data_IF_508715025442
#
_entry.id   IF_508715025442
#
_cell.length_a   1.000
_cell.length_b   1.000
_cell.length_c   1.000
_cell.angle_alpha   90.00
_cell.angle_beta   90.00
_cell.angle_gamma   90.00
#
_symmetry.space_group_name_H-M   'P 1'
#
loop_
_entity.id
_entity.type
_entity.pdbx_description
1 polymer ?
#
# COMPACT_ATOMS: atom_id res chain seq x y z
N UNK A 1 -9.37 -70.23 -8.54
CA UNK A 1 -9.52 -69.43 -9.76
C UNK A 1 -10.71 -67.96 -9.56
N UNK A 2 -10.73 -66.51 -10.05
CA UNK A 2 -9.60 -65.71 -10.63
C UNK A 2 -9.48 -64.16 -9.89
N UNK A 3 -8.03 -64.29 -9.66
CA UNK A 3 -8.61 -62.95 -9.20
C UNK A 3 -8.43 -61.56 -10.49
N UNK A 4 -9.18 -61.17 -10.88
CA UNK A 4 -8.84 -60.21 -11.99
C UNK A 4 -9.94 -58.74 -11.95
N UNK A 5 -9.79 -57.65 -11.87
CA UNK A 5 -8.91 -56.72 -11.98
C UNK A 5 -8.34 -55.78 -11.27
N UNK A 6 -6.65 -55.75 -11.22
CA UNK A 6 -6.32 -54.43 -11.48
C UNK A 6 -6.19 -53.79 -12.23
N UNK A 7 -5.67 -52.66 -11.71
CA UNK A 7 -5.42 -51.66 -12.84
C UNK A 7 -6.84 -50.33 -13.68
N UNK A 8 -7.53 -49.30 -12.73
CA UNK A 8 -8.00 -48.51 -13.00
C UNK A 8 -7.12 -47.10 -12.06
N UNK A 9 -5.69 -46.98 -12.29
CA UNK A 9 -5.53 -45.36 -12.90
C UNK A 9 -6.49 -44.52 -11.94
N UNK A 10 -6.22 -43.88 -10.52
CA UNK A 10 -5.17 -43.55 -10.14
C UNK A 10 -4.41 -41.43 -10.82
N UNK A 11 -6.06 -41.17 -11.79
CA UNK A 11 -5.70 -39.95 -12.65
C UNK A 11 -7.07 -39.41 -12.59
N UNK A 12 -7.42 -38.42 -11.51
CA UNK A 12 -7.21 -37.20 -11.88
C UNK A 12 -8.06 -35.65 -10.91
N UNK A 13 -7.97 -36.02 -9.67
CA UNK A 13 -8.70 -34.67 -8.67
C UNK A 13 -7.51 -34.47 -7.84
N UNK A 14 -6.22 -34.47 -9.14
CA UNK A 14 -4.64 -33.27 -7.95
C UNK A 14 -5.80 -31.75 -8.50
N UNK A 15 -6.65 -31.46 -7.52
CA UNK A 15 -7.35 -30.20 -6.99
C UNK A 15 -6.58 -29.35 -6.90
N UNK A 16 -5.60 -28.71 -7.97
CA UNK A 16 -4.12 -27.69 -7.56
C UNK A 16 -4.71 -27.13 -6.63
N UNK A 17 -4.27 -26.98 -5.97
CA UNK A 17 -4.04 -25.96 -4.77
C UNK A 17 -2.76 -25.08 -5.08
N UNK A 18 -2.63 -24.89 -6.51
CA UNK A 18 -1.71 -24.28 -6.74
C UNK A 18 -2.07 -22.78 -6.82
N UNK A 19 -1.56 -21.72 -6.06
CA UNK A 19 -2.08 -20.43 -6.05
C UNK A 19 -2.72 -19.47 -5.41
N UNK A 20 -2.60 -20.04 -4.16
CA UNK A 20 -2.98 -18.61 -3.04
C UNK A 20 -1.68 -17.97 -3.09
N UNK A 21 -1.18 -16.97 -4.13
CA UNK A 21 -0.11 -16.57 -4.18
C UNK A 21 -0.25 -15.81 -2.74
N UNK A 22 0.19 -16.27 -1.55
CA UNK A 22 0.41 -15.36 -0.45
C UNK A 22 0.90 -13.76 -0.25
N UNK A 23 -0.06 -12.89 -0.09
CA UNK A 23 0.26 -11.77 -0.42
C UNK A 23 1.09 -11.82 0.73
N UNK A 24 2.47 -11.22 0.51
CA UNK A 24 3.33 -11.27 1.57
C UNK A 24 3.21 -9.96 2.42
N UNK A 25 3.56 -9.84 3.69
CA UNK A 25 2.95 -8.83 5.18
C UNK A 25 3.91 -7.69 4.34
N UNK A 26 3.77 -6.48 4.51
CA UNK A 26 4.49 -5.28 4.68
C UNK A 26 5.31 -5.61 5.41
N UNK A 27 6.79 -5.15 5.36
CA UNK A 27 7.64 -4.80 6.35
C UNK A 27 7.84 -3.75 6.58
N UNK A 28 7.94 -3.09 7.66
CA UNK A 28 8.50 -2.08 8.36
C UNK A 28 6.87 -0.83 8.40
N UNK A 29 6.28 -1.43 8.29
CA UNK A 29 4.52 -0.74 8.00
C UNK A 29 4.22 0.00 9.20
N UNK A 30 4.21 1.04 9.50
CA UNK A 30 3.99 2.02 11.23
C UNK A 30 3.00 2.85 11.37
N UNK A 31 2.23 3.00 9.74
CA UNK A 31 1.67 4.05 9.93
C UNK A 31 0.34 3.83 9.72
N UNK A 32 0.19 2.72 8.62
CA UNK A 32 -1.07 2.59 8.13
C UNK A 32 -1.67 0.96 8.27
N UNK A 33 -2.71 0.75 9.05
CA UNK A 33 -3.44 -0.12 8.72
C UNK A 33 -3.97 -1.05 7.54
N UNK A 34 -2.85 -1.50 6.84
CA UNK A 34 -2.98 -2.54 6.06
C UNK A 34 -2.22 -3.67 5.72
N UNK A 35 -3.37 -4.40 5.85
CA UNK A 35 -2.38 -6.08 5.56
C UNK A 35 -1.51 -6.57 4.59
N UNK A 36 -1.60 -6.52 3.30
CA UNK A 36 -1.47 -6.90 2.46
C UNK A 36 -0.36 -5.97 1.68
N UNK A 37 0.95 -6.67 1.06
CA UNK A 37 1.88 -5.25 0.68
C UNK A 37 1.17 -5.07 -1.07
N UNK A 38 -0.17 -6.04 -1.56
CA UNK A 38 -0.67 -5.30 -3.09
C UNK A 38 -1.41 -4.42 -1.83
N UNK A 39 -2.17 -3.93 -1.29
CA UNK A 39 -2.91 -2.78 -0.62
C UNK A 39 -2.00 -1.46 -0.33
N UNK A 40 -0.83 -2.13 0.20
CA UNK A 40 0.36 -1.09 0.09
C UNK A 40 0.69 -0.12 -0.42
N UNK A 41 1.01 -1.30 -1.66
CA UNK A 41 1.29 -1.05 -2.94
C UNK A 41 0.30 0.10 -3.98
N UNK A 42 -1.04 -0.02 -3.61
CA UNK A 42 -2.18 0.94 -3.80
C UNK A 42 -1.77 2.12 -3.49
N UNK A 43 -2.29 2.02 -1.89
CA UNK A 43 -1.78 3.34 -1.51
C UNK A 43 -1.03 3.93 -1.56
N UNK A 44 0.74 3.63 -1.96
CA UNK A 44 1.92 4.34 -1.94
C UNK A 44 1.56 4.66 -3.31
N UNK A 45 0.94 4.24 -4.62
CA UNK A 45 1.00 5.00 -5.89
C UNK A 45 -0.08 5.85 -5.82
N UNK A 46 -1.01 6.53 -4.78
CA UNK A 46 -1.73 7.68 -4.82
C UNK A 46 -0.92 8.84 -4.04
N UNK A 47 -0.41 8.22 -2.85
CA UNK A 47 0.70 8.87 -2.38
C UNK A 47 1.83 9.65 -3.69
N UNK A 48 2.30 8.61 -3.93
CA UNK A 48 3.14 9.42 -5.46
C UNK A 48 2.36 9.89 -6.74
N UNK A 49 1.17 9.94 -6.48
CA UNK A 49 0.55 10.57 -7.73
C UNK A 49 0.43 12.07 -6.96
N UNK A 50 -0.17 12.42 -5.82
CA UNK A 50 -0.23 13.04 -4.99
C UNK A 50 0.91 14.35 -4.91
N UNK A 51 2.04 13.44 -4.79
CA UNK A 51 3.11 14.12 -4.24
C UNK A 51 4.25 14.48 -5.79
N UNK A 52 3.46 14.27 -7.33
CA UNK A 52 4.56 14.11 -8.31
C UNK A 52 5.72 13.77 -8.44
N UNK A 53 6.26 12.55 -7.19
CA UNK A 53 7.28 11.67 -7.42
C UNK A 53 7.17 10.25 -7.73
N UNK A 54 8.48 9.40 -7.86
CA UNK A 54 8.66 8.67 -8.26
C UNK A 54 8.63 7.31 -6.86
N UNK A 55 8.58 5.87 -6.43
CA UNK A 55 8.97 5.66 -5.81
C UNK A 55 10.06 5.56 -4.76
N UNK A 56 11.37 5.63 -5.53
CA UNK A 56 12.56 6.28 -5.19
C UNK A 56 12.99 7.45 -4.40
N UNK A 57 12.01 8.07 -4.70
CA UNK A 57 11.77 9.57 -3.78
C UNK A 57 12.13 9.13 -2.45
N UNK A 58 11.35 8.00 -1.91
CA UNK A 58 11.14 7.67 -0.13
C UNK A 58 11.79 6.57 0.16
N UNK A 59 11.85 5.82 -1.67
CA UNK A 59 12.49 4.58 -0.89
C UNK A 59 14.05 4.00 -1.77
N UNK A 60 14.81 3.27 -0.78
CA UNK A 60 15.49 2.34 -1.23
C UNK A 60 14.86 1.07 -2.31
N UNK A 61 15.18 1.01 -3.53
CA UNK A 61 14.54 0.13 -4.21
C UNK A 61 15.24 -1.42 -4.33
N UNK A 62 16.02 -1.41 -3.54
CA UNK A 62 16.84 -2.92 -3.33
C UNK A 62 15.82 -3.28 -2.05
N UNK A 63 15.39 -2.54 -0.84
CA UNK A 63 15.00 -2.97 0.13
C UNK A 63 13.74 -1.51 0.32
N UNK A 64 12.79 -2.21 0.14
CA UNK A 64 11.72 -0.58 0.44
C UNK A 64 11.29 -0.68 2.30
N UNK A 65 11.68 -1.63 3.09
CA UNK A 65 11.59 -1.55 4.64
C UNK A 65 12.76 -0.25 4.87
N UNK A 66 13.87 -0.05 4.29
CA UNK A 66 14.31 0.41 4.82
C UNK A 66 14.05 2.06 4.78
N UNK A 67 14.56 2.43 6.16
CA UNK A 67 14.05 4.23 6.77
C UNK A 67 15.13 4.87 5.64
N UNK A 68 14.45 6.07 5.10
CA UNK A 68 14.90 7.49 4.72
C UNK A 68 14.62 8.59 5.18
N UNK A 69 15.30 9.38 4.71
CA UNK A 69 14.65 10.85 5.37
C UNK A 69 13.13 11.09 4.59
N UNK A 70 13.28 11.06 3.68
CA UNK A 70 11.88 11.39 3.00
C UNK A 70 10.71 10.43 3.25
N UNK A 71 10.90 9.26 3.58
CA UNK A 71 10.37 8.19 4.19
C UNK A 71 9.65 8.25 5.44
N UNK A 72 10.65 9.27 6.81
CA UNK A 72 10.16 9.39 7.78
C UNK A 72 9.44 10.30 7.61
N UNK A 73 9.99 11.67 6.90
CA UNK A 73 9.01 12.89 6.69
C UNK A 73 7.66 12.21 6.05
N UNK A 74 7.14 11.48 5.28
CA UNK A 74 5.87 11.01 4.80
C UNK A 74 5.31 10.42 5.74
N UNK A 75 5.87 9.61 6.52
CA UNK A 75 5.40 9.00 7.57
C UNK A 75 4.38 10.01 9.21
N UNK A 76 5.30 10.67 9.03
CA UNK A 76 4.44 12.22 10.06
C UNK A 76 3.61 12.93 9.14
N UNK A 77 3.73 12.76 8.00
CA UNK A 77 2.25 13.82 7.32
C UNK A 77 0.92 12.92 7.13
N UNK A 78 1.54 11.29 7.09
CA UNK A 78 0.46 10.59 6.75
C UNK A 78 -0.24 10.45 8.03
N UNK A 79 0.47 10.52 9.72
CA UNK A 79 -0.11 10.49 11.00
C UNK A 79 -0.68 12.01 10.73
N UNK A 80 -0.01 13.14 10.08
CA UNK A 80 -0.92 14.66 10.38
C UNK A 80 -2.36 14.27 9.59
N UNK A 81 -2.43 13.38 8.46
CA UNK A 81 -4.03 13.60 7.49
C UNK A 81 -4.42 12.81 8.08
N UNK A 82 -4.14 11.54 8.84
CA UNK A 82 -5.17 10.50 9.54
C UNK A 82 -6.03 11.65 10.71
N UNK A 83 -5.25 12.13 11.44
CA UNK A 83 -5.40 13.04 12.63
C UNK A 83 -6.79 13.89 12.24
N UNK A 84 -5.73 15.17 11.52
CA UNK A 84 -6.51 15.49 10.41
C UNK A 84 -8.15 15.43 10.27
N UNK A 85 -8.12 14.13 9.25
CA UNK A 85 -9.63 13.51 8.64
C UNK A 85 -10.37 13.12 10.63
N UNK A 86 -9.75 12.45 11.24
CA UNK A 86 -10.31 12.08 12.73
C UNK A 86 -10.85 12.71 13.94
N UNK A 87 -10.36 13.73 13.74
CA UNK A 87 -10.18 14.71 14.84
C UNK A 87 -10.92 16.00 14.45
N UNK A 88 -10.77 16.40 13.36
CA UNK A 88 -11.17 18.00 12.38
C UNK A 88 -12.44 17.52 11.71
N UNK A 89 -11.82 16.96 10.70
CA UNK A 89 -12.93 17.12 9.42
C UNK A 89 -13.67 15.46 9.84
N UNK A 90 -14.14 15.10 10.99
CA UNK A 90 -15.05 14.07 11.41
C UNK A 90 -16.68 14.42 11.66
N UNK A 91 -17.25 15.54 10.61
CA UNK A 91 -18.17 15.87 10.94
C UNK A 91 -19.08 15.18 9.54
N UNK A 92 -20.24 14.94 9.53
CA UNK A 92 -20.86 15.10 8.41
C UNK A 92 -20.85 15.83 7.48
N UNK A 93 -20.92 14.77 6.17
CA UNK A 93 -20.28 15.43 5.22
C UNK A 93 -19.26 16.04 5.10
N UNK A 94 -18.36 16.05 5.98
CA UNK A 94 -16.84 16.20 5.71
C UNK A 94 -15.60 16.11 4.75
N UNK A 95 -15.15 17.03 4.38
CA UNK A 95 -14.38 16.63 2.63
C UNK A 95 -12.99 16.31 3.65
N UNK A 96 -12.76 14.41 2.85
CA UNK A 96 -11.47 13.86 3.16
C UNK A 96 -10.50 14.39 2.79
N UNK A 97 -9.61 15.27 3.63
CA UNK A 97 -8.40 15.46 3.46
C UNK A 97 -7.49 14.56 2.70
N UNK A 98 -6.33 14.60 1.43
CA UNK A 98 -5.31 14.05 1.54
C UNK A 98 -4.19 15.02 0.94
N UNK A 99 -3.14 14.33 0.32
CA UNK A 99 -1.63 15.01 0.41
C UNK A 99 -2.00 16.15 -1.33
N UNK A 100 -2.75 15.30 -1.92
CA UNK A 100 -2.88 16.21 -2.96
C UNK A 100 -3.67 17.81 -2.67
N UNK A 101 -4.60 17.86 -1.43
CA UNK A 101 -5.07 18.57 -0.77
C UNK A 101 -4.03 19.99 -0.71
N UNK A 102 -2.67 19.94 -0.21
CA UNK A 102 -1.91 20.82 -0.05
C UNK A 102 -0.47 20.73 -0.98
N UNK A 103 -0.50 19.49 -1.24
CA UNK A 103 0.79 19.15 -2.76
C UNK A 103 0.83 19.46 -3.92
N UNK A 104 -0.44 19.12 -4.09
CA UNK A 104 -1.27 19.22 -5.91
C UNK A 104 -0.46 19.04 -6.68
N UNK A 105 0.66 17.82 -6.58
CA UNK A 105 1.44 17.00 -7.67
C UNK A 105 2.76 17.80 -7.17
N UNK A 106 3.07 18.08 -6.39
CA UNK A 106 5.19 19.08 -5.39
C UNK A 106 5.29 18.45 -4.60
N UNK A 107 6.44 18.05 -4.55
CA UNK A 107 7.21 17.88 -3.08
C UNK A 107 7.15 19.04 -2.57
N UNK A 108 6.52 19.87 -2.39
CA UNK A 108 5.96 21.15 -1.04
C UNK A 108 5.28 21.72 -1.29
N UNK A 109 3.89 22.12 -0.34
CA UNK A 109 3.01 23.16 -1.08
C UNK A 109 3.34 24.23 -1.56
N UNK A 110 2.80 24.92 -1.99
CA UNK A 110 2.81 26.28 -2.31
C UNK A 110 2.38 27.11 -0.95
N UNK A 111 3.46 28.06 -0.34
CA UNK A 111 2.80 28.58 0.84
C UNK A 111 2.73 30.26 0.71
N UNK A 112 3.15 30.36 -0.81
CA UNK A 112 2.66 32.28 -1.28
C UNK A 112 1.97 32.18 -2.29
N UNK A 113 0.67 33.31 -1.41
CA UNK A 113 -0.22 33.31 -2.63
C UNK A 113 -0.39 33.88 -3.60
N UNK A 114 -0.66 33.49 -4.84
CA UNK A 114 -0.39 34.14 -6.34
C UNK A 114 -0.99 35.21 -6.25
N UNK A 115 -0.06 36.33 -7.08
CA UNK A 115 -0.71 37.49 -7.22
C UNK A 115 -2.20 37.33 -8.19
#
# INVERSE_FOLDING_TARGET
>A
MKIKSAMVFLLSIIFSAGMIAGDKTPKNLKVLDLKTTKEVKKYMKMISKDLGVKCKYCHDMNDKSIDTEHKNIARFMMTMVQTQNDSVFNYEGAPQISCWTCHRGSTAPELVRPR
#
